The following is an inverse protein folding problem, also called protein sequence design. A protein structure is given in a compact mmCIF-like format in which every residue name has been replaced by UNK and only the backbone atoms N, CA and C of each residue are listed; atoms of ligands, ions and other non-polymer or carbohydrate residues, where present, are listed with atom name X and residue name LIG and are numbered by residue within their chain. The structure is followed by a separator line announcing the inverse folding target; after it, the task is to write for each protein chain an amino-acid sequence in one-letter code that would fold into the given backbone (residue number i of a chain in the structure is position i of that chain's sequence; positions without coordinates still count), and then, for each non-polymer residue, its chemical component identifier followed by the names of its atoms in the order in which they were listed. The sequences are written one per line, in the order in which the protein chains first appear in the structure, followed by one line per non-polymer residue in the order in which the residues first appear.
data_IF_001161551674
#
_entry.id   IF_001161551674
#
_cell.length_a   1.000
_cell.length_b   1.000
_cell.length_c   1.000
_cell.angle_alpha   90.00
_cell.angle_beta   90.00
_cell.angle_gamma   90.00
#
_symmetry.space_group_name_H-M   'P 1'
#
loop_
_entity.id
_entity.type
_entity.pdbx_description
1 polymer ?
#
# COMPACT_ATOMS: atom_id res chain seq x y z
N UNK A 1 -13.08 -29.95 8.74
CA UNK A 1 -13.15 -29.58 9.67
C UNK A 1 -11.63 -28.34 10.36
N UNK A 2 -12.14 -27.64 10.20
CA UNK A 2 -11.38 -26.39 10.04
C UNK A 2 -11.07 -26.08 11.55
N UNK A 3 -9.76 -26.62 12.43
CA UNK A 3 -9.52 -26.46 13.51
C UNK A 3 -9.48 -25.19 13.79
N UNK A 4 -9.96 -23.83 13.81
CA UNK A 4 -9.53 -23.03 14.59
C UNK A 4 -8.70 -22.82 15.57
N UNK A 5 -7.59 -22.61 15.34
CA UNK A 5 -6.81 -21.82 15.96
C UNK A 5 -6.59 -21.27 17.45
N UNK A 6 -6.65 -21.58 18.49
CA UNK A 6 -6.98 -20.71 19.85
C UNK A 6 -6.28 -19.05 19.67
N UNK A 7 -6.98 -18.35 20.09
CA UNK A 7 -6.96 -16.84 20.00
C UNK A 7 -5.39 -16.70 20.58
N UNK A 8 -4.48 -17.53 21.17
CA UNK A 8 -3.12 -17.58 22.00
C UNK A 8 -2.38 -18.08 20.99
N UNK A 9 -2.86 -19.30 20.30
CA UNK A 9 -1.99 -20.10 19.51
C UNK A 9 -1.78 -18.72 18.11
N UNK A 10 -2.78 -18.12 17.64
CA UNK A 10 -2.59 -16.99 16.53
C UNK A 10 -1.72 -16.28 16.97
N UNK A 11 -1.47 -15.44 18.08
CA UNK A 11 -0.52 -14.17 18.74
C UNK A 11 0.54 -15.22 19.04
N UNK A 12 1.05 -16.32 19.22
CA UNK A 12 2.15 -16.84 19.60
C UNK A 12 2.67 -17.02 17.88
N UNK A 13 2.49 -17.67 17.26
CA UNK A 13 2.68 -17.85 15.89
C UNK A 13 2.94 -16.58 15.11
N UNK A 14 2.02 -15.24 15.03
CA UNK A 14 2.40 -13.78 14.70
C UNK A 14 3.38 -13.37 15.09
N UNK A 15 3.36 -13.78 16.49
CA UNK A 15 5.12 -12.86 17.00
C UNK A 15 6.02 -13.95 16.66
N UNK A 16 6.18 -15.40 16.68
CA UNK A 16 7.35 -15.77 15.92
C UNK A 16 7.59 -15.22 14.47
N UNK A 17 6.35 -15.11 13.21
CA UNK A 17 6.57 -14.77 12.39
C UNK A 17 7.28 -13.20 12.45
N UNK A 18 7.35 -12.58 13.28
CA UNK A 18 7.82 -11.44 13.10
C UNK A 18 8.84 -10.81 13.59
N UNK A 19 9.75 -12.47 14.53
CA UNK A 19 10.96 -12.52 15.47
C UNK A 19 11.43 -13.32 14.14
N UNK A 20 11.45 -13.86 13.63
CA UNK A 20 11.78 -14.39 12.05
C UNK A 20 12.23 -13.67 10.56
N UNK A 21 11.51 -12.94 10.45
CA UNK A 21 11.53 -11.75 9.77
C UNK A 21 12.24 -11.07 9.73
N UNK A 22 12.52 -10.48 11.28
CA UNK A 22 13.16 -9.34 11.75
C UNK A 22 14.64 -9.98 11.79
N UNK A 23 14.59 -11.42 12.60
CA UNK A 23 15.99 -11.94 12.46
C UNK A 23 16.57 -11.91 10.84
N UNK A 24 16.15 -12.27 10.26
CA UNK A 24 16.59 -12.40 8.34
C UNK A 24 16.84 -11.40 8.11
N UNK A 25 16.10 -10.05 7.87
CA UNK A 25 16.42 -8.60 7.59
C UNK A 25 17.81 -8.24 8.22
N UNK A 26 18.24 -8.84 9.70
CA UNK A 26 19.49 -8.68 10.41
C UNK A 26 20.18 -9.39 9.74
N UNK A 27 20.55 -10.64 9.76
CA UNK A 27 21.34 -11.22 8.86
C UNK A 27 21.70 -11.15 7.34
N UNK A 28 20.83 -10.46 7.02
CA UNK A 28 21.11 -9.90 5.53
C UNK A 28 21.53 -8.61 5.67
N UNK A 29 21.32 -7.38 6.28
CA UNK A 29 21.83 -6.80 6.73
C UNK A 29 23.06 -6.14 7.16
N UNK A 30 23.91 -7.65 7.81
CA UNK A 30 25.18 -8.06 8.25
C UNK A 30 25.81 -7.93 7.53
N UNK A 31 25.76 -8.70 6.45
CA UNK A 31 26.41 -8.90 5.10
C UNK A 31 26.61 -7.68 4.51
N UNK A 32 25.64 -7.09 4.26
CA UNK A 32 26.11 -5.87 3.37
C UNK A 32 27.14 -5.12 4.21
N UNK A 33 27.22 -5.88 5.32
CA UNK A 33 28.36 -3.83 6.38
C UNK A 33 29.66 -4.30 5.82
N UNK A 34 30.44 -3.00 5.85
CA UNK A 34 31.78 -3.12 5.48
C UNK A 34 31.84 -2.96 6.90
N UNK A 35 33.18 -3.98 6.77
CA UNK A 35 34.02 -4.07 8.17
C UNK A 35 34.77 -2.80 8.89
N UNK A 36 35.45 -1.33 7.91
CA UNK A 36 35.41 -0.32 8.62
C UNK A 36 34.62 0.54 8.81
N UNK A 37 33.35 0.07 9.15
CA UNK A 37 32.41 1.02 9.44
C UNK A 37 31.83 0.01 10.64
N UNK A 38 31.88 0.86 12.11
CA UNK A 38 31.12 0.98 13.24
C UNK A 38 29.58 0.45 12.92
N UNK A 39 28.63 0.76 11.97
CA UNK A 39 27.43 0.90 11.86
C UNK A 39 27.13 0.37 10.82
N UNK A 40 25.85 -0.44 10.23
CA UNK A 40 25.15 -0.85 9.28
C UNK A 40 24.73 -0.02 7.95
N UNK A 41 25.56 0.32 6.79
CA UNK A 41 25.22 1.09 5.79
C UNK A 41 23.70 0.96 5.28
N UNK A 42 23.25 -0.24 5.78
CA UNK A 42 21.95 -0.89 5.43
C UNK A 42 20.79 -1.32 6.65
N UNK A 43 20.23 -0.83 7.01
CA UNK A 43 19.26 -1.67 8.10
C UNK A 43 18.22 -1.87 8.67
N UNK A 44 17.55 -2.90 7.57
CA UNK A 44 16.09 -3.54 7.74
C UNK A 44 15.68 -3.77 8.54
N UNK A 45 15.91 -4.17 9.54
CA UNK A 45 15.48 -4.91 10.98
C UNK A 45 14.57 -3.37 11.12
N UNK A 46 15.17 -2.30 11.25
CA UNK A 46 13.96 -0.75 11.60
C UNK A 46 12.81 -0.65 11.18
N UNK A 47 13.04 -0.99 9.58
CA UNK A 47 11.14 -1.07 8.89
C UNK A 47 10.39 -2.60 8.98
N UNK A 48 10.82 -3.62 9.62
CA UNK A 48 10.08 -4.75 10.29
C UNK A 48 9.56 -4.27 11.41
N UNK A 49 10.34 -3.69 12.68
CA UNK A 49 10.26 -3.31 13.79
C UNK A 49 8.91 -2.34 13.51
N UNK A 50 8.86 -0.91 12.97
CA UNK A 50 7.76 -0.44 12.70
C UNK A 50 6.70 -1.14 12.10
N UNK A 51 6.67 -1.58 11.08
CA UNK A 51 5.35 -2.27 10.45
C UNK A 51 5.15 -3.56 11.94
N UNK A 52 5.83 -3.78 12.40
CA UNK A 52 5.08 -4.81 13.50
C UNK A 52 4.86 -3.73 14.74
N UNK A 53 5.20 -2.47 15.40
CA UNK A 53 4.56 -1.52 15.79
C UNK A 53 3.59 -0.95 15.20
N UNK A 54 3.30 -1.04 13.91
CA UNK A 54 2.09 -0.24 13.13
C UNK A 54 1.12 -1.17 13.34
N UNK A 55 1.26 -2.88 13.34
CA UNK A 55 -0.28 -3.73 13.02
C UNK A 55 -0.16 -4.03 14.36
N UNK A 56 0.55 -4.32 15.26
CA UNK A 56 0.53 -5.12 16.72
C UNK A 56 -0.49 -4.14 17.96
N UNK A 57 -1.36 -4.53 18.47
CA UNK A 57 -1.94 -3.74 19.52
C UNK A 57 -1.22 -3.27 20.77
N UNK A 58 -1.18 -1.83 21.36
CA UNK A 58 -0.73 -1.68 22.57
C UNK A 58 -0.07 -2.18 22.99
N UNK A 59 -0.71 -3.13 23.90
CA UNK A 59 -0.71 -4.48 24.97
C UNK A 59 0.70 -5.44 24.55
N UNK A 60 0.78 -5.63 23.29
CA UNK A 60 1.45 -6.45 22.56
C UNK A 60 3.13 -6.02 22.66
N UNK A 61 3.47 -3.97 22.50
CA UNK A 61 4.49 -3.44 22.46
C UNK A 61 5.68 -4.08 23.10
N UNK A 62 5.56 -3.96 24.86
CA UNK A 62 6.52 -4.45 25.30
C UNK A 62 7.03 -6.39 25.24
N UNK A 63 6.04 -6.85 24.55
CA UNK A 63 6.51 -8.53 24.31
C UNK A 63 7.74 -8.08 22.67
N UNK A 64 6.95 -7.33 21.87
CA UNK A 64 7.97 -6.87 20.84
C UNK A 64 9.15 -6.31 20.84
N UNK A 65 8.87 -5.61 22.14
CA UNK A 65 10.62 -4.78 22.05
C UNK A 65 11.32 -5.62 23.06
N UNK A 66 10.92 -6.64 23.75
CA UNK A 66 12.06 -7.82 24.56
C UNK A 66 12.46 -8.26 23.21
N UNK A 67 11.42 -9.12 22.43
CA UNK A 67 12.01 -9.58 21.23
C UNK A 67 12.93 -9.22 20.10
N UNK A 68 12.63 -7.99 20.17
CA UNK A 68 13.72 -7.34 18.90
C UNK A 68 14.66 -6.93 19.71
N UNK A 69 15.24 -6.47 21.06
CA UNK A 69 16.21 -6.70 22.13
C UNK A 69 17.30 -7.31 21.96
N UNK A 70 16.29 -8.71 22.18
CA UNK A 70 16.77 -10.22 22.40
C UNK A 70 17.49 -10.22 21.02
N UNK A 71 16.74 -10.24 19.56
CA UNK A 71 17.78 -10.60 18.59
C UNK A 71 18.70 -9.34 18.27
N UNK A 72 18.61 -8.61 18.68
CA UNK A 72 19.79 -7.23 18.19
C UNK A 72 21.13 -7.87 18.94
N UNK A 73 21.03 -8.30 20.78
CA UNK A 73 22.04 -8.92 21.19
C UNK A 73 22.81 -10.30 20.70
N UNK A 74 21.62 -11.06 19.99
CA UNK A 74 22.07 -11.90 19.35
C UNK A 74 22.79 -11.81 18.18
N UNK A 75 22.13 -10.97 17.53
CA UNK A 75 23.19 -10.65 15.79
C UNK A 75 23.84 -9.84 16.26
N UNK A 76 24.43 -8.93 17.68
CA UNK A 76 25.49 -8.51 17.69
C UNK A 76 26.83 -9.15 18.63
N UNK A 77 26.58 -10.28 18.17
CA UNK A 77 27.79 -11.55 19.19
C UNK A 77 29.15 -11.15 18.40
N UNK A 78 29.13 -10.12 18.25
CA UNK A 78 30.88 -10.11 17.92
C UNK A 78 31.79 -9.87 19.75
N UNK A 79 32.84 -10.68 19.64
CA UNK A 79 33.41 -11.09 20.71
C UNK A 79 34.13 -9.88 21.31
N UNK A 80 33.97 -8.64 20.95
CA UNK A 80 34.62 -7.29 20.98
C UNK A 80 34.61 -5.95 21.67
N UNK A 81 33.04 -6.02 21.93
CA UNK A 81 32.32 -5.41 22.52
C UNK A 81 31.73 -6.00 24.00
N UNK A 82 32.09 -4.95 24.78
CA UNK A 82 31.54 -5.32 26.38
C UNK A 82 29.91 -5.12 25.91
N UNK A 83 29.67 -6.38 27.23
CA UNK A 83 27.60 -6.27 27.20
C UNK A 83 27.02 -5.79 27.56
N UNK A 84 27.41 -4.51 28.17
CA UNK A 84 26.88 -3.69 28.81
C UNK A 84 26.58 -2.14 27.75
N UNK A 85 27.21 -2.27 26.76
CA UNK A 85 27.62 -1.31 25.43
C UNK A 85 26.59 -1.62 24.68
N UNK A 86 26.94 -2.88 24.38
CA UNK A 86 26.33 -4.01 22.79
C UNK A 86 24.66 -3.92 23.84
N UNK A 87 23.97 -4.42 25.16
CA UNK A 87 22.81 -3.76 25.42
C UNK A 87 22.09 -2.77 25.71
N UNK A 88 23.44 -1.84 25.76
CA UNK A 88 22.52 -0.21 25.66
C UNK A 88 22.37 0.17 24.08
N UNK A 89 23.25 -0.13 23.04
CA UNK A 89 22.67 -0.24 21.80
C UNK A 89 21.62 -0.82 20.92
N UNK A 90 21.10 -1.92 21.89
CA UNK A 90 20.22 -2.92 21.50
C UNK A 90 18.81 -2.08 22.41
N UNK A 91 19.16 -1.49 23.09
CA UNK A 91 17.59 -0.68 23.64
C UNK A 91 17.67 0.56 23.25
N UNK A 92 18.70 1.11 22.56
CA UNK A 92 18.75 2.16 22.10
C UNK A 92 18.23 2.58 20.78
N UNK A 93 18.54 1.22 19.89
CA UNK A 93 16.88 1.24 18.69
C UNK A 93 16.49 0.90 18.71
N UNK A 94 15.25 0.35 19.67
CA UNK A 94 14.02 0.31 19.23
C UNK A 94 12.94 1.69 19.37
N UNK A 95 13.33 3.07 20.48
CA UNK A 95 12.73 3.90 20.84
C UNK A 95 12.23 4.53 19.25
N UNK A 96 13.05 4.65 18.54
CA UNK A 96 12.93 5.69 17.09
C UNK A 96 11.74 4.68 16.66
N UNK A 97 11.62 3.30 15.98
CA UNK A 97 10.60 2.71 15.35
C UNK A 97 9.14 2.82 16.58
N UNK A 98 9.19 2.48 17.48
CA UNK A 98 7.97 2.93 18.74
C UNK A 98 7.50 4.02 17.98
N UNK A 99 8.28 5.36 18.54
CA UNK A 99 7.66 6.31 17.84
C UNK A 99 7.18 6.48 17.06
N UNK A 100 7.92 6.37 15.60
CA UNK A 100 7.23 6.58 14.44
C UNK A 100 5.62 5.57 14.48
N UNK A 101 5.56 4.62 15.22
CA UNK A 101 4.45 3.72 14.72
C UNK A 101 3.41 4.77 15.67
N UNK A 102 3.82 5.01 17.29
CA UNK A 102 2.25 5.83 18.36
C UNK A 102 2.20 7.17 17.36
N UNK A 103 3.63 8.01 16.92
CA UNK A 103 2.80 9.42 16.19
C UNK A 103 2.17 8.72 14.99
N UNK A 104 2.16 7.91 14.46
CA UNK A 104 1.32 7.50 12.96
C UNK A 104 -0.43 7.41 13.49
N UNK A 105 -0.34 6.33 14.65
CA UNK A 105 -1.39 5.80 15.09
C UNK A 105 -2.15 6.92 15.69
N UNK A 106 -1.31 8.28 16.49
CA UNK A 106 -2.27 8.86 17.25
C UNK A 106 -2.63 10.62 16.37
N UNK A 107 -1.68 10.95 15.34
CA UNK A 107 -1.98 11.87 14.31
C UNK A 107 -2.56 11.21 13.03
N UNK A 108 -2.78 10.31 12.88
CA UNK A 108 -3.53 9.67 11.46
C UNK A 108 -5.38 10.16 11.64
N UNK A 109 -5.85 10.61 10.83
CA UNK A 109 -7.07 10.41 10.90
C UNK A 109 -8.00 8.91 10.51
N UNK A 110 -8.85 8.81 11.23
CA UNK A 110 -9.89 7.54 11.13
C UNK A 110 -9.94 7.38 9.70
N UNK A 111 -9.92 6.04 9.13
CA UNK A 111 -10.59 6.40 7.56
C UNK A 111 -9.97 6.59 6.47
N UNK A 112 -8.80 7.56 6.89
CA UNK A 112 -8.25 8.64 5.58
C UNK A 112 -6.71 7.62 5.64
N UNK A 113 -6.15 6.19 4.95
CA UNK A 113 -5.09 5.76 4.86
C UNK A 113 -4.07 6.72 4.00
N UNK A 114 -4.69 7.72 3.31
CA UNK A 114 -3.54 8.44 2.43
C UNK A 114 -3.19 9.32 3.46
N UNK A 115 -3.49 10.22 4.19
CA UNK A 115 -3.41 10.59 5.34
C UNK A 115 -2.54 10.11 6.48
N UNK A 116 -2.83 8.76 6.49
CA UNK A 116 -1.78 7.82 7.42
C UNK A 116 -0.53 6.95 6.39
N UNK A 117 -0.54 7.00 5.68
CA UNK A 117 0.74 6.76 4.35
C UNK A 117 1.68 8.14 4.87
N UNK A 118 1.23 9.49 4.47
CA UNK A 118 1.90 10.80 4.49
C UNK A 118 2.36 10.65 5.91
N UNK A 119 1.50 10.64 6.69
CA UNK A 119 2.10 10.63 8.39
C UNK A 119 3.31 10.03 8.74
N UNK A 120 3.24 8.76 7.90
CA UNK A 120 4.22 7.97 8.15
C UNK A 120 5.93 8.35 7.53
N UNK A 121 5.38 8.85 6.29
CA UNK A 121 6.71 9.50 5.23
C UNK A 121 7.35 10.52 6.29
N UNK A 122 6.02 11.55 6.49
CA UNK A 122 7.11 12.23 7.74
C UNK A 122 7.38 12.24 8.96
N UNK A 123 7.09 11.32 9.45
CA UNK A 123 6.99 11.08 10.88
C UNK A 123 8.42 10.19 11.02
N UNK A 124 8.57 9.18 9.80
CA UNK A 124 9.87 8.34 9.31
C UNK A 124 11.01 9.09 9.53
N UNK A 125 10.89 10.43 8.62
CA UNK A 125 11.96 11.37 8.64
C UNK A 125 11.94 12.12 9.91
N UNK A 126 11.08 12.56 10.45
CA UNK A 126 11.48 13.52 11.68
C UNK A 126 12.23 12.64 13.02
N UNK A 127 11.14 11.88 12.95
CA UNK A 127 12.62 10.57 13.91
C UNK A 127 13.34 9.82 13.80
N UNK A 128 13.42 9.37 12.65
CA UNK A 128 14.82 9.32 12.00
C UNK A 128 15.80 10.26 11.90
N UNK A 129 15.70 11.58 12.06
CA UNK A 129 17.01 12.04 12.21
C UNK A 129 17.39 12.58 13.72
N UNK A 130 16.14 12.68 14.75
CA UNK A 130 16.43 13.05 15.95
C UNK A 130 17.11 11.58 16.56
N UNK A 131 16.77 10.68 15.81
CA UNK A 131 17.36 9.72 16.33
C UNK A 131 19.15 9.01 16.12
N UNK A 132 19.09 9.58 14.74
CA UNK A 132 20.65 9.86 14.48
C UNK A 132 21.17 10.62 15.01
N UNK A 133 20.41 11.99 15.85
CA UNK A 133 21.36 12.78 16.59
C UNK A 133 21.58 12.41 17.86
N UNK A 134 20.74 11.81 18.42
CA UNK A 134 21.15 11.04 19.60
C UNK A 134 22.18 9.89 19.54
N UNK A 135 22.04 8.97 18.76
CA UNK A 135 22.76 8.21 18.67
C UNK A 135 24.60 8.43 18.27
N UNK A 136 24.55 9.35 17.30
CA UNK A 136 25.71 10.26 16.56
C UNK A 136 26.27 11.26 17.81
N UNK A 137 25.58 11.88 18.67
CA UNK A 137 26.15 12.92 19.85
C UNK A 137 26.60 11.33 20.75
N UNK A 138 25.86 10.53 21.09
CA UNK A 138 26.42 9.36 22.17
C UNK A 138 27.53 8.70 21.93
N UNK A 139 27.73 8.68 20.68
CA UNK A 139 29.01 7.97 20.41
C UNK A 139 30.51 9.14 19.93
N UNK A 140 29.96 10.10 19.42
CA UNK A 140 30.81 11.34 19.48
C UNK A 140 31.34 11.40 21.33
N UNK A 141 30.71 11.22 21.85
CA UNK A 141 30.65 11.55 23.42
C UNK A 141 31.34 10.39 24.40
N UNK A 142 30.94 9.25 23.83
CA UNK A 142 31.62 8.25 24.64
C UNK A 142 32.62 7.08 23.61
N UNK A 143 32.24 7.44 22.78
CA UNK A 143 33.68 6.79 21.89
C UNK A 143 34.85 8.01 20.58
N UNK A 144 34.36 9.00 21.00
CA UNK A 144 35.47 9.91 20.46
C UNK A 144 34.69 9.59 18.85
N UNK A 145 34.06 9.15 17.99
CA UNK A 145 34.01 8.74 16.96
C UNK A 145 33.70 9.96 16.26
N UNK A 146 33.95 9.90 14.50
CA UNK A 146 33.19 11.32 13.54
C UNK A 146 31.72 11.49 13.84
N UNK A 147 31.51 12.69 14.49
CA UNK A 147 29.67 13.11 14.57
C UNK A 147 29.44 12.69 12.65
N UNK A 148 29.96 13.27 11.62
CA UNK A 148 29.76 13.37 10.72
C UNK A 148 29.82 12.12 9.78
N UNK A 149 30.41 10.98 10.16
CA UNK A 149 30.74 9.98 9.78
C UNK A 149 29.91 8.57 9.83
N UNK A 150 28.96 9.46 11.20
CA UNK A 150 27.76 8.18 11.74
C UNK A 150 26.47 9.22 11.67
N UNK A 151 26.78 9.95 11.60
CA UNK A 151 25.35 10.76 11.27
C UNK A 151 25.12 10.49 10.09
N UNK A 152 25.34 11.08 9.08
CA UNK A 152 24.79 10.91 7.85
C UNK A 152 24.90 9.31 7.26
N UNK A 153 25.58 8.56 7.41
CA UNK A 153 24.85 7.08 6.85
C UNK A 153 24.05 6.27 8.10
N UNK A 154 23.91 6.60 9.43
CA UNK A 154 23.04 5.96 10.33
C UNK A 154 21.46 6.54 9.95
N UNK A 155 21.53 8.03 9.90
CA UNK A 155 20.29 8.32 8.83
C UNK A 155 19.62 7.86 8.02
N UNK A 156 20.22 7.86 6.96
CA UNK A 156 20.24 6.90 5.78
C UNK A 156 19.84 5.92 5.80
N UNK A 157 20.56 4.60 6.86
CA UNK A 157 20.74 3.61 6.82
C UNK A 157 19.22 3.44 7.50
N UNK A 158 18.41 4.32 8.55
CA UNK A 158 17.21 4.00 9.14
C UNK A 158 15.61 4.09 8.02
N UNK A 159 16.56 5.29 7.71
CA UNK A 159 15.16 6.30 6.44
C UNK A 159 14.95 5.20 5.97
N UNK A 160 15.82 4.60 4.91
CA UNK A 160 15.93 3.55 3.53
C UNK A 160 15.54 2.77 3.88
N UNK A 161 16.00 1.69 5.18
CA UNK A 161 15.79 0.33 5.27
C UNK A 161 14.15 0.68 6.28
N UNK A 162 13.45 1.67 6.49
CA UNK A 162 11.94 1.83 7.21
C UNK A 162 11.09 1.70 5.88
N UNK A 163 11.18 2.74 4.93
CA UNK A 163 10.86 2.79 3.62
C UNK A 163 10.75 1.50 2.53
N UNK A 164 11.75 1.12 2.85
CA UNK A 164 11.83 -0.57 1.61
C UNK A 164 11.28 -1.37 2.97
N UNK A 165 11.74 -1.88 3.70
CA UNK A 165 11.13 -3.20 4.62
C UNK A 165 9.32 -2.91 5.00
N UNK A 166 9.12 -1.80 5.28
CA UNK A 166 7.52 -1.34 6.17
C UNK A 166 6.17 -1.33 4.58
N UNK A 167 6.89 -1.09 3.68
CA UNK A 167 5.92 -0.76 2.27
C UNK A 167 5.84 -1.96 1.97
N UNK A 168 6.95 -3.06 2.02
CA UNK A 168 6.59 -4.57 0.99
C UNK A 168 6.08 -5.23 1.93
N UNK A 169 6.06 -4.87 3.34
CA UNK A 169 4.98 -6.00 4.70
C UNK A 169 3.92 -5.29 4.55
N UNK A 170 3.43 -3.99 4.87
CA UNK A 170 2.23 -3.39 4.35
C UNK A 170 1.64 -3.65 3.56
N UNK A 171 2.38 -3.66 2.18
CA UNK A 171 1.93 -4.30 1.04
C UNK A 171 1.12 -5.23 1.30
N UNK A 172 1.83 -6.25 1.64
CA UNK A 172 1.11 -8.19 2.03
C UNK A 172 -0.14 -7.43 3.23
N UNK A 173 -0.01 -7.26 4.05
CA UNK A 173 -0.75 -7.09 5.63
C UNK A 173 -1.89 -6.22 5.20
N UNK A 174 -2.26 -5.30 4.46
CA UNK A 174 -3.81 -4.53 4.44
C UNK A 174 -4.42 -4.94 3.21
N UNK A 175 -5.50 -5.80 3.81
CA UNK A 175 -6.59 -6.92 2.94
C UNK A 175 -7.48 -6.04 2.56
N UNK A 176 -7.73 -4.80 2.77
CA UNK A 176 -9.02 -4.31 2.67
C UNK A 176 -9.66 -3.92 1.01
N UNK A 177 -8.26 -4.15 0.03
CA UNK A 177 -8.01 -4.52 -1.22
C UNK A 177 -8.14 -5.71 -1.74
N UNK A 178 -8.60 -6.68 -0.94
CA UNK A 178 -9.54 -7.68 -1.98
C UNK A 178 -9.76 -7.72 -3.85
N UNK A 179 -9.02 -8.02 -4.18
CA UNK A 179 -9.74 -7.95 -5.86
C UNK A 179 -10.56 -9.25 -5.60
N UNK A 180 -11.70 -9.45 -5.25
CA UNK A 180 -12.37 -10.31 -5.52
C UNK A 180 -12.87 -11.45 -6.97
N UNK A 181 -12.21 -12.29 -6.68
CA UNK A 181 -12.33 -13.16 -8.19
C UNK A 181 -11.15 -12.15 -8.95
N UNK A 182 -9.35 -12.13 -9.21
CA UNK A 182 -8.67 -11.50 -10.50
C UNK A 182 -9.52 -13.15 -11.47
N UNK A 183 -9.75 -12.23 -12.58
CA UNK A 183 -10.30 -12.99 -13.48
C UNK A 183 -8.91 -13.56 -14.39
N UNK A 184 -8.70 -14.88 -14.58
CA UNK A 184 -7.61 -15.89 -14.78
C UNK A 184 -6.82 -15.63 -15.85
N UNK A 185 -7.02 -14.32 -17.12
CA UNK A 185 -5.87 -13.35 -17.61
C UNK A 185 -5.52 -12.27 -17.22
N UNK A 186 -5.75 -11.89 -15.98
CA UNK A 186 -4.65 -10.95 -15.15
C UNK A 186 -3.97 -11.62 -13.76
N UNK A 187 -4.10 -12.37 -13.94
CA UNK A 187 -3.65 -13.65 -12.69
C UNK A 187 -1.97 -14.64 -13.64
N UNK A 188 -2.02 -14.58 -15.07
CA UNK A 188 -1.56 -15.39 -16.60
C UNK A 188 -0.72 -13.89 -16.52
N UNK A 189 -1.21 -12.66 -16.94
CA UNK A 189 -0.27 -11.17 -17.08
C UNK A 189 0.25 -11.02 -16.22
N UNK A 190 0.07 -11.12 -14.83
CA UNK A 190 1.34 -10.43 -13.58
C UNK A 190 1.84 -11.52 -13.64
N UNK A 191 1.63 -13.03 -13.84
CA UNK A 191 2.96 -14.27 -13.69
C UNK A 191 3.86 -13.57 -14.93
N UNK A 192 3.32 -13.72 -16.23
CA UNK A 192 4.11 -12.99 -17.41
C UNK A 192 5.10 -11.82 -16.78
N UNK A 193 4.49 -10.74 -16.38
CA UNK A 193 5.62 -9.50 -16.05
C UNK A 193 6.47 -9.85 -14.85
N UNK A 194 6.00 -10.92 -13.73
CA UNK A 194 6.84 -11.31 -12.72
C UNK A 194 7.84 -11.92 -13.32
N UNK A 195 7.88 -13.18 -13.99
CA UNK A 195 8.85 -13.51 -14.52
C UNK A 195 9.84 -12.76 -15.72
N UNK A 196 9.53 -11.92 -16.42
CA UNK A 196 9.88 -10.49 -16.71
C UNK A 196 10.98 -9.84 -16.17
N UNK A 197 10.14 -9.65 -15.20
CA UNK A 197 10.79 -8.86 -14.34
C UNK A 197 12.13 -9.27 -13.54
N UNK A 198 11.67 -11.04 -13.24
CA UNK A 198 13.26 -11.42 -12.59
C UNK A 198 14.15 -11.67 -14.16
N UNK A 199 13.95 -11.99 -15.10
CA UNK A 199 14.80 -12.58 -16.11
C UNK A 199 15.75 -11.13 -16.38
N UNK A 200 15.02 -9.90 -16.72
CA UNK A 200 15.32 -8.51 -16.95
C UNK A 200 16.20 -8.04 -15.72
N UNK A 201 16.07 -8.36 -14.64
CA UNK A 201 16.62 -7.28 -13.48
C UNK A 201 17.87 -8.36 -13.31
N UNK A 202 17.82 -9.79 -12.97
CA UNK A 202 19.42 -10.69 -12.87
C UNK A 202 20.37 -10.65 -14.14
N UNK A 203 19.38 -10.58 -15.60
CA UNK A 203 20.20 -10.04 -16.36
C UNK A 203 21.22 -8.65 -16.71
N UNK A 204 20.45 -7.67 -16.31
CA UNK A 204 21.20 -6.12 -16.27
C UNK A 204 22.21 -6.23 -15.02
N UNK A 205 21.89 -7.09 -13.77
CA UNK A 205 22.72 -7.19 -12.43
C UNK A 205 23.34 -8.06 -13.07
N UNK A 206 23.33 -9.06 -13.31
CA UNK A 206 24.48 -9.67 -13.67
C UNK A 206 25.42 -9.50 -14.70
N UNK A 207 27.14 -9.83 -14.54
CA UNK A 207 27.59 -9.51 -15.77
C UNK A 207 27.90 -9.94 -17.03
N UNK A 208 26.53 -10.65 -17.29
CA UNK A 208 26.60 -11.73 -18.66
C UNK A 208 26.49 -10.48 -19.61
N UNK A 209 25.71 -9.32 -19.53
CA UNK A 209 25.97 -8.48 -20.41
C UNK A 209 27.38 -8.22 -20.89
N UNK A 210 28.20 -8.26 -20.22
CA UNK A 210 29.70 -7.85 -20.97
C UNK A 210 30.07 -8.83 -22.12
N UNK A 211 30.04 -9.68 -21.73
CA UNK A 211 30.52 -10.60 -23.22
C UNK A 211 28.95 -10.42 -24.24
N UNK A 212 28.10 -9.88 -24.24
CA UNK A 212 27.50 -9.59 -25.56
C UNK A 212 27.63 -8.01 -26.03
N UNK A 213 29.06 -7.08 -24.88
CA UNK A 213 28.86 -6.18 -25.27
C UNK A 213 29.77 -5.23 -25.91
N UNK A 214 31.17 -6.53 -25.79
CA UNK A 214 32.50 -6.46 -26.00
C UNK A 214 32.63 -6.04 -27.64
N UNK A 215 31.24 -6.28 -28.25
CA UNK A 215 31.09 -5.68 -29.65
C UNK A 215 30.78 -4.24 -30.01
N UNK A 216 30.41 -3.25 -28.52
CA UNK A 216 29.54 -1.66 -28.69
C UNK A 216 30.28 -1.37 -27.31
N UNK A 217 31.56 -0.80 -28.22
CA UNK A 217 32.41 0.36 -27.09
C UNK A 217 32.36 0.27 -26.01
N UNK A 218 33.38 0.12 -25.34
CA UNK A 218 33.57 -0.11 -23.73
C UNK A 218 33.31 1.46 -23.24
N UNK A 219 32.98 2.28 -23.64
CA UNK A 219 33.25 3.57 -22.61
C UNK A 219 31.85 3.78 -22.18
N UNK A 220 30.57 3.70 -23.29
CA UNK A 220 29.37 4.18 -23.51
C UNK A 220 28.64 2.92 -22.23
N UNK A 221 29.19 1.36 -22.38
CA UNK A 221 28.64 0.48 -21.29
C UNK A 221 27.91 0.81 -19.97
N UNK A 222 28.84 1.10 -19.55
CA UNK A 222 28.10 1.49 -17.81
C UNK A 222 27.20 2.64 -17.46
N UNK A 223 26.99 3.46 -18.78
CA UNK A 223 25.84 4.44 -18.52
C UNK A 223 24.67 4.10 -18.88
N UNK A 224 24.72 3.37 -20.12
CA UNK A 224 23.68 2.04 -20.44
C UNK A 224 23.69 1.45 -19.94
N UNK A 225 24.26 0.72 -18.75
CA UNK A 225 23.69 -0.09 -17.51
C UNK A 225 23.09 0.13 -16.92
N UNK A 226 23.37 1.34 -16.14
CA UNK A 226 22.89 2.52 -15.40
C UNK A 226 21.66 3.24 -15.53
N UNK A 227 21.23 3.38 -17.40
CA UNK A 227 20.00 3.42 -17.42
C UNK A 227 19.00 2.44 -17.96
N UNK A 228 19.37 1.15 -17.76
CA UNK A 228 18.71 0.18 -17.77
C UNK A 228 18.46 -0.43 -16.30
N UNK A 229 18.70 0.30 -15.88
CA UNK A 229 18.29 0.11 -14.13
C UNK A 229 16.82 0.52 -14.30
N UNK A 230 16.17 1.32 -14.73
CA UNK A 230 14.81 1.73 -14.58
C UNK A 230 14.03 0.57 -15.57
N UNK A 231 14.36 -0.04 -16.10
CA UNK A 231 13.33 -1.05 -16.76
C UNK A 231 12.79 -1.70 -15.95
N UNK A 232 13.80 -2.49 -14.80
CA UNK A 232 12.53 -3.49 -13.40
C UNK A 232 11.95 -2.22 -12.71
N UNK A 233 12.27 -0.86 -12.34
CA UNK A 233 11.46 0.00 -11.75
C UNK A 233 10.02 -0.21 -12.57
N UNK A 234 10.37 -0.20 -13.91
CA UNK A 234 8.38 -0.32 -14.90
C UNK A 234 7.95 -1.37 -14.55
N UNK A 235 8.61 -2.41 -14.97
CA UNK A 235 8.06 -3.73 -14.45
C UNK A 235 7.04 -4.08 -13.48
N UNK A 236 8.20 -3.68 -12.25
CA UNK A 236 7.59 -3.53 -10.72
C UNK A 236 6.56 -2.39 -11.03
N UNK A 237 6.27 -1.63 -10.96
CA UNK A 237 4.52 -0.68 -11.53
C UNK A 237 3.97 -1.46 -12.04
N UNK A 238 4.18 -2.13 -13.12
CA UNK A 238 3.18 -2.61 -14.14
C UNK A 238 2.57 -4.24 -13.38
N UNK A 239 3.35 -4.75 -12.62
CA UNK A 239 2.91 -5.53 -11.78
C UNK A 239 1.95 -5.16 -10.26
N UNK A 240 2.36 -4.20 -9.75
CA UNK A 240 1.54 -3.76 -9.13
C UNK A 240 -0.02 -2.75 -9.57
N UNK A 241 0.03 -2.65 -10.97
CA UNK A 241 -1.48 -2.21 -11.64
C UNK A 241 -2.41 -3.33 -11.58
N UNK A 242 -1.55 -4.73 -11.89
CA UNK A 242 -1.77 -5.87 -12.65
C UNK A 242 -2.44 -6.91 -11.16
N UNK A 243 -1.69 -6.60 -9.80
CA UNK A 243 -2.22 -7.53 -8.74
C UNK A 243 -2.26 -6.48 -7.64
N UNK A 244 -2.32 -5.38 -7.79
CA UNK A 244 -2.82 -4.61 -6.94
C UNK A 244 -1.60 -4.58 -5.62
N UNK A 245 -1.73 -3.80 -4.53
CA UNK A 245 -1.01 -3.32 -3.46
C UNK A 245 -0.21 -5.22 -3.32
N UNK A 246 -0.38 -6.51 -3.57
CA UNK A 246 0.20 -7.21 -3.33
C UNK A 246 1.29 -7.32 -4.45
N UNK A 247 0.79 -7.19 -5.58
CA UNK A 247 2.07 -7.36 -6.90
C UNK A 247 2.63 -6.04 -6.89
N UNK A 248 2.76 -4.99 -6.13
CA UNK A 248 3.99 -4.46 -6.16
C UNK A 248 4.89 -4.82 -5.08
N UNK A 249 4.32 -5.48 -4.01
CA UNK A 249 5.38 -5.96 -2.57
C UNK A 249 6.04 -6.96 -2.97
N UNK A 250 4.87 -7.74 -3.87
CA UNK A 250 5.70 -8.72 -4.63
C UNK A 250 7.27 -8.34 -5.49
N UNK A 251 6.40 -7.90 -6.45
CA UNK A 251 7.73 -7.00 -6.96
C UNK A 251 8.94 -6.62 -6.52
N UNK A 252 8.44 -5.78 -5.78
CA UNK A 252 9.62 -4.77 -4.58
C UNK A 252 10.18 -5.74 -3.96
N UNK A 253 9.79 -6.68 -3.23
CA UNK A 253 10.78 -8.00 -2.61
C UNK A 253 11.49 -8.68 -3.54
N UNK A 254 10.80 -9.12 -4.39
CA UNK A 254 12.21 -9.81 -5.67
C UNK A 254 12.85 -8.90 -6.36
N UNK A 255 12.40 -7.61 -6.53
CA UNK A 255 13.83 -6.47 -7.26
C UNK A 255 14.88 -6.10 -5.73
N UNK A 256 13.93 -6.46 -4.53
CA UNK A 256 15.46 -5.97 -3.50
C UNK A 256 15.92 -7.34 -3.46
N UNK A 257 15.90 -8.74 -3.50
CA UNK A 257 16.08 -9.54 -3.25
C UNK A 257 17.36 -9.87 -4.50
N UNK A 258 17.13 -9.24 -5.67
CA UNK A 258 17.85 -9.38 -6.82
C UNK A 258 19.05 -8.79 -6.43
N UNK A 259 18.63 -7.43 -6.49
CA UNK A 259 19.42 -5.97 -6.19
C UNK A 259 20.33 -6.34 -4.83
N UNK A 260 20.61 -6.84 -3.23
CA UNK A 260 20.79 -7.39 -2.57
C UNK A 260 22.30 -8.08 -3.07
N UNK A 261 21.33 -9.20 -3.68
CA UNK A 261 22.25 -10.67 -4.10
C UNK A 261 23.66 -10.24 -4.62
N UNK A 262 23.46 -9.42 -5.58
CA UNK A 262 24.25 -8.88 -7.13
C UNK A 262 25.31 -7.86 -6.25
N UNK A 263 24.62 -6.87 -4.87
CA UNK A 263 25.37 -5.84 -4.36
C UNK A 263 26.39 -6.87 -2.79
N UNK A 264 25.91 -8.09 -2.80
CA UNK A 264 26.85 -8.32 -1.79
C UNK A 264 27.92 -9.16 -2.57
N UNK A 265 27.72 -9.41 -3.73
CA UNK A 265 28.90 -9.60 -4.74
C UNK A 265 29.66 -8.81 -5.47
N UNK A 266 29.27 -7.47 -4.87
CA UNK A 266 29.89 -6.62 -5.73
C UNK A 266 29.72 -6.34 -6.98
N UNK A 267 28.27 -6.39 -7.37
CA UNK A 267 28.24 -6.58 -9.24
C UNK A 267 27.22 -5.68 -9.46
N UNK A 268 26.86 -5.44 -10.48
CA UNK A 268 25.29 -4.66 -11.31
C UNK A 268 25.98 -3.43 -11.84
N UNK A 269 24.37 -2.30 -11.99
CA UNK A 269 24.56 -0.93 -12.36
C UNK A 269 25.59 -0.08 -11.59
N UNK A 270 25.44 0.11 -10.39
CA UNK A 270 26.01 1.03 -9.21
C UNK A 270 27.00 0.46 -8.85
N UNK A 271 27.98 -0.50 -8.98
CA UNK A 271 29.54 -0.23 -8.81
C UNK A 271 30.44 -0.29 -10.40
N UNK A 272 30.16 1.21 -10.06
CA UNK A 272 31.16 2.11 -11.72
C UNK A 272 32.28 2.53 -10.55
N UNK A 273 33.38 2.23 -11.99
CA UNK A 273 35.00 2.47 -11.38
C UNK A 273 34.90 3.99 -10.55
N UNK A 274 35.53 4.32 -9.39
CA UNK A 274 36.00 5.37 -9.26
C UNK A 274 35.22 5.86 -7.87
N UNK A 275 34.00 5.40 -8.10
CA UNK A 275 33.58 5.60 -6.61
C UNK A 275 33.83 4.96 -5.00
N UNK A 276 34.16 5.73 -3.88
CA UNK A 276 34.82 5.14 -2.79
C UNK A 276 33.99 4.08 -2.48
N UNK A 277 34.58 3.51 -1.25
CA UNK A 277 34.39 1.91 -0.32
C UNK A 277 32.81 2.57 0.28
N UNK A 278 31.71 1.65 0.04
CA UNK A 278 30.04 2.38 0.35
C UNK A 278 29.54 2.85 -0.55
N UNK A 279 29.79 4.01 -1.37
CA UNK A 279 29.28 4.71 -1.92
C UNK A 279 28.09 3.75 -3.20
N UNK A 280 28.34 3.05 -3.70
CA UNK A 280 28.05 1.92 -4.69
C UNK A 280 26.48 1.03 -3.94
N UNK A 281 26.54 1.09 -3.04
CA UNK A 281 25.67 0.36 -1.95
C UNK A 281 24.96 1.93 -1.38
N UNK A 282 25.03 2.85 -1.00
CA UNK A 282 23.72 3.78 -0.61
C UNK A 282 23.31 4.49 -2.21
N UNK A 283 24.23 4.19 -3.46
CA UNK A 283 23.50 4.35 -4.52
C UNK A 283 22.27 2.95 -4.57
N UNK A 284 22.25 1.57 -4.71
CA UNK A 284 21.48 0.76 -4.24
C UNK A 284 20.35 0.96 -3.43
N UNK A 285 20.50 1.57 -2.57
CA UNK A 285 19.45 2.11 -1.23
C UNK A 285 18.61 3.01 -2.33
N UNK A 286 19.10 3.81 -2.48
CA UNK A 286 18.60 4.92 -3.52
C UNK A 286 17.54 4.54 -4.26
N UNK A 287 18.28 3.63 -4.88
CA UNK A 287 17.16 3.09 -5.92
C UNK A 287 16.14 2.07 -5.75
N UNK A 288 16.64 1.07 -4.60
CA UNK A 288 15.61 1.10 -3.83
C UNK A 288 14.17 1.22 -3.02
N UNK A 289 14.84 2.16 -1.99
CA UNK A 289 13.93 3.51 -1.75
C UNK A 289 13.12 4.22 -2.43
N UNK A 290 13.51 4.53 -4.01
CA UNK A 290 12.43 5.35 -4.53
C UNK A 290 12.09 4.90 -5.48
N UNK A 291 12.20 2.81 -5.70
CA UNK A 291 11.53 2.39 -5.99
C UNK A 291 10.34 1.83 -5.21
N UNK A 292 10.53 1.90 -3.85
CA UNK A 292 9.22 1.52 -2.65
C UNK A 292 8.65 3.24 -2.26
N UNK A 293 8.96 4.45 -2.77
CA UNK A 293 8.24 5.20 -2.62
C UNK A 293 7.40 5.29 -3.53
N UNK A 294 8.08 4.85 -4.81
CA UNK A 294 6.61 5.01 -6.19
C UNK A 294 5.79 3.92 -5.98
N UNK A 295 6.18 2.68 -5.04
CA UNK A 295 5.14 2.17 -4.92
C UNK A 295 3.84 2.29 -4.14
N UNK A 296 4.26 3.34 -2.63
CA UNK A 296 3.34 3.91 -1.87
C UNK A 296 2.46 5.01 -2.54
N UNK A 297 3.59 6.13 -3.67
CA UNK A 297 2.93 6.45 -4.48
C UNK A 297 1.49 6.01 -5.63
N UNK A 298 2.09 4.80 -5.88
CA UNK A 298 1.52 4.35 -6.96
C UNK A 298 -0.30 3.89 -6.18
N UNK A 299 0.06 3.32 -5.10
CA UNK A 299 -0.86 3.18 -4.30
C UNK A 299 -1.58 4.04 -3.72
N UNK A 300 -0.88 5.13 -3.41
CA UNK A 300 -2.01 6.20 -3.20
C UNK A 300 -3.02 6.73 -4.61
N UNK A 301 -2.34 6.81 -5.51
CA UNK A 301 -2.97 7.17 -6.73
C UNK A 301 -4.09 6.51 -7.22
N UNK A 302 -3.92 5.10 -7.48
CA UNK A 302 -4.46 3.90 -7.34
C UNK A 302 -5.90 3.97 -6.44
N UNK A 303 -5.70 4.52 -5.38
CA UNK A 303 -6.59 4.73 -4.01
C UNK A 303 -7.35 5.65 -4.29
N UNK A 304 -6.69 6.78 -4.71
CA UNK A 304 -7.46 8.11 -4.93
C UNK A 304 -8.44 8.03 -6.26
N UNK A 305 -8.25 7.55 -7.14
CA UNK A 305 -8.63 7.07 -8.45
C UNK A 305 -9.95 5.88 -8.13
N UNK A 306 -9.87 4.81 -7.47
CA UNK A 306 -11.09 3.87 -7.35
C UNK A 306 -12.05 5.24 -5.93
N UNK A 307 -11.27 5.63 -5.65
CA UNK A 307 -12.29 6.78 -4.36
C UNK A 307 -13.12 7.91 -5.17
N UNK A 308 -12.17 8.25 -6.38
CA UNK A 308 -12.90 9.21 -7.38
C UNK A 308 -14.24 8.30 -8.14
N UNK A 309 -13.62 7.44 -8.51
CA UNK A 309 -14.60 6.20 -9.54
C UNK A 309 -15.92 5.83 -8.46
N UNK A 310 -15.94 5.72 -7.40
CA UNK A 310 -17.13 5.64 -6.58
C UNK A 310 -17.99 6.89 -5.83
N UNK A 311 -16.84 8.08 -6.47
CA UNK A 311 -17.58 9.67 -6.22
C UNK A 311 -18.20 9.46 -7.44
N UNK A 312 -17.98 9.70 -8.41
CA UNK A 312 -18.20 10.12 -10.10
C UNK A 312 -19.09 8.91 -10.15
N UNK A 313 -19.52 7.81 -9.69
CA UNK A 313 -20.54 6.90 -9.86
C UNK A 313 -19.98 5.40 -10.68
N UNK A 314 -18.78 5.30 -10.47
CA UNK A 314 -18.59 3.75 -11.34
C UNK A 314 -18.30 2.71 -10.19
N UNK A 315 -19.20 2.66 -9.47
CA UNK A 315 -18.81 1.37 -8.39
C UNK A 315 -19.83 0.31 -8.93
N UNK A 316 -19.16 -0.72 -10.27
CA UNK A 316 -20.10 -1.45 -11.32
C UNK A 316 -20.47 -2.66 -10.19
N UNK A 317 -21.71 -3.01 -10.72
CA UNK A 317 -22.58 -4.05 -10.61
C UNK A 317 -23.67 -4.07 -9.95
N UNK A 318 -23.63 -3.33 -8.30
CA UNK A 318 -25.00 -3.24 -7.81
C UNK A 318 -25.82 -1.69 -7.14
N UNK A 319 -25.37 -0.68 -7.66
CA UNK A 319 -25.41 0.58 -7.63
C UNK A 319 -26.02 1.33 -9.06
N UNK A 320 -27.03 2.02 -9.24
CA UNK A 320 -27.66 2.04 -10.62
C UNK A 320 -27.53 3.96 -10.00
N UNK A 321 -27.60 4.88 -11.08
CA UNK A 321 -27.23 6.09 -11.32
C UNK A 321 -28.43 6.92 -11.67
N UNK A 322 -28.99 7.26 -11.26
CA UNK A 322 -30.33 8.33 -12.26
C UNK A 322 -30.48 9.83 -12.27
N UNK A 323 -30.42 10.45 -12.70
CA UNK A 323 -30.53 11.86 -13.11
C UNK A 323 -32.26 11.83 -13.30
N UNK A 324 -32.69 12.75 -13.04
CA UNK A 324 -34.59 12.78 -12.99
C UNK A 324 -34.60 14.85 -13.31
N UNK A 325 -35.15 14.77 -14.03
CA UNK A 325 -36.01 15.96 -14.36
C UNK A 325 -36.64 16.58 -13.81
N UNK A 326 -37.27 16.95 -12.92
CA UNK A 326 -38.14 17.11 -12.51
C UNK A 326 -39.31 17.67 -13.41
N UNK A 327 -38.88 18.90 -14.32
CA UNK A 327 -39.47 19.56 -15.31
C UNK A 327 -40.89 19.24 -16.08
N UNK A 328 -39.34 17.99 -16.56
CA UNK A 328 -39.47 17.20 -17.87
C UNK A 328 -40.12 16.15 -18.02
N UNK A 329 -39.74 15.15 -16.58
CA UNK A 329 -40.15 13.72 -15.83
C UNK A 329 -39.65 12.72 -16.57
N UNK A 330 -38.37 13.38 -17.49
CA UNK A 330 -37.30 12.08 -17.85
C UNK A 330 -36.56 11.91 -16.67
N UNK A 331 -35.88 10.69 -16.78
CA UNK A 331 -34.97 10.21 -16.39
C UNK A 331 -33.75 9.56 -17.19
N UNK A 332 -32.61 9.87 -16.65
CA UNK A 332 -31.38 9.51 -17.54
C UNK A 332 -30.61 8.31 -16.52
N UNK A 333 -30.52 7.14 -16.77
CA UNK A 333 -29.61 6.15 -16.34
C UNK A 333 -27.66 6.43 -16.97
N UNK A 334 -26.95 6.33 -16.42
CA UNK A 334 -25.57 6.24 -16.41
C UNK A 334 -25.12 5.22 -16.47
N UNK A 335 -25.89 3.98 -15.69
CA UNK A 335 -25.39 2.81 -15.29
C UNK A 335 -26.58 1.80 -14.57
N UNK A 336 -26.89 0.81 -15.66
CA UNK A 336 -28.33 -0.30 -14.93
C UNK A 336 -28.23 -1.10 -13.73
N UNK A 337 -28.96 -1.60 -12.91
CA UNK A 337 -28.40 -2.96 -12.73
C UNK A 337 -29.10 -3.98 -13.30
N UNK A 338 -28.86 -5.10 -13.42
CA UNK A 338 -28.95 -6.45 -14.12
C UNK A 338 -30.64 -6.53 -13.98
N UNK A 339 -31.42 -6.18 -13.18
CA UNK A 339 -32.50 -5.72 -12.75
C UNK A 339 -33.45 -5.35 -13.93
N UNK A 340 -32.31 -4.19 -14.10
CA UNK A 340 -33.31 -2.79 -14.77
C UNK A 340 -32.61 -2.93 -16.53
N UNK A 341 -31.90 -4.04 -16.86
CA UNK A 341 -31.08 -4.47 -18.51
C UNK A 341 -32.14 -5.10 -19.04
N UNK A 342 -33.32 -5.78 -18.48
CA UNK A 342 -34.35 -6.63 -19.47
C UNK A 342 -35.82 -5.90 -19.96
N UNK A 343 -35.41 -4.51 -19.23
CA UNK A 343 -37.14 -3.38 -18.90
C UNK A 343 -36.80 -2.72 -20.42
N UNK A 344 -37.92 -2.19 -20.76
CA UNK A 344 -37.81 -1.42 -22.51
C UNK A 344 -37.04 -0.08 -21.71
N UNK A 345 -36.11 0.20 -22.29
CA UNK A 345 -36.17 1.60 -21.92
C UNK A 345 -36.46 2.96 -22.05
N UNK A 346 -37.62 2.89 -22.90
CA UNK A 346 -38.79 3.61 -22.93
C UNK A 346 -39.60 3.87 -21.36
N UNK A 347 -39.81 2.86 -20.94
CA UNK A 347 -40.44 2.96 -19.34
C UNK A 347 -39.51 3.19 -18.33
N UNK A 348 -38.40 3.17 -17.92
CA UNK A 348 -37.24 3.25 -17.26
C UNK A 348 -36.76 5.35 -17.93
N UNK A 349 -37.34 5.63 -18.66
CA UNK A 349 -36.60 6.72 -18.77
C UNK A 349 -38.13 8.00 -18.66
N UNK A 350 -39.49 7.30 -18.18
CA UNK A 350 -40.25 8.02 -18.04
C UNK A 350 -41.05 8.04 -15.92
N UNK A 351 -41.08 9.27 -15.78
CA UNK A 351 -40.95 9.10 -14.55
C UNK A 351 -42.32 8.22 -14.22
N UNK A 352 -43.50 8.42 -14.82
CA UNK A 352 -44.85 8.11 -14.76
C UNK A 352 -44.76 6.63 -14.78
N UNK A 353 -44.05 6.10 -16.10
CA UNK A 353 -43.55 4.58 -16.52
C UNK A 353 -43.51 3.95 -15.38
N UNK A 354 -41.73 4.55 -14.87
CA UNK A 354 -41.03 4.23 -13.84
C UNK A 354 -41.80 4.11 -12.55
N UNK A 355 -42.53 4.99 -12.35
CA UNK A 355 -43.58 4.70 -10.54
C UNK A 355 -44.77 3.75 -10.68
N UNK A 356 -44.97 3.55 -12.01
CA UNK A 356 -45.95 2.56 -12.06
C UNK A 356 -45.35 1.10 -11.84
N UNK A 357 -44.00 0.62 -12.15
CA UNK A 357 -43.47 -0.60 -11.39
C UNK A 357 -43.20 -0.39 -10.25
N UNK A 358 -43.18 0.49 -8.93
CA UNK A 358 -42.83 0.48 -7.75
C UNK A 358 -43.96 0.36 -7.06
N UNK A 359 -44.00 -1.11 -6.18
CA UNK A 359 -44.90 -0.96 -5.49
C UNK A 359 -46.07 0.06 -4.79
N UNK A 360 -47.67 -0.57 -5.13
CA UNK A 360 -48.41 0.61 -4.45
C UNK A 360 -48.15 1.49 -3.57
N UNK A 361 -48.05 0.94 -2.16
CA UNK A 361 -47.68 1.12 -0.76
C UNK A 361 -46.25 1.92 -1.05
N UNK A 362 -45.52 1.96 -2.00
CA UNK A 362 -44.25 2.57 -2.03
C UNK A 362 -44.29 4.05 -2.93
N UNK A 363 -45.20 4.13 -3.51
CA UNK A 363 -45.20 5.37 -4.30
C UNK A 363 -45.64 7.05 -3.44
N UNK A 364 -45.86 6.56 -2.23
CA UNK A 364 -46.38 7.79 -1.48
C UNK A 364 -45.02 8.54 -1.37
N UNK A 365 -43.54 7.63 -1.18
CA UNK A 365 -42.52 7.91 -0.21
C UNK A 365 -42.19 8.94 -1.10
N UNK A 366 -41.75 8.57 -2.77
CA UNK A 366 -41.65 9.36 -4.10
C UNK A 366 -42.32 10.79 -4.23
N UNK A 367 -43.56 10.22 -3.94
CA UNK A 367 -44.57 11.61 -4.10
C UNK A 367 -43.96 12.69 -2.89
N UNK A 368 -43.64 11.98 -1.67
CA UNK A 368 -43.12 12.96 -0.30
C UNK A 368 -42.21 14.08 -1.08
N UNK A 369 -41.29 12.80 -1.52
CA UNK A 369 -39.83 12.90 -1.45
C UNK A 369 -39.80 14.45 -2.96
N UNK A 370 -40.61 14.34 -3.07
CA UNK A 370 -40.66 15.00 -4.55
C UNK A 370 -41.69 16.75 -4.41
N UNK A 371 -42.07 16.45 -3.37
CA UNK A 371 -43.37 17.50 -2.75
C UNK A 371 -42.18 18.38 -1.64
N UNK A 372 -41.46 18.05 -1.10
CA UNK A 372 -40.01 18.94 -0.09
C UNK A 372 -39.12 18.98 -0.72
N UNK A 373 -39.50 19.56 -1.76
CA UNK A 373 -37.77 19.31 -2.32
C UNK A 373 -37.16 21.30 -2.33
N UNK A 374 -38.40 21.82 -2.03
CA UNK A 374 -38.28 23.48 -1.75
C UNK A 374 -36.76 23.40 -0.43
N UNK A 375 -36.87 22.78 0.14
CA UNK A 375 -35.79 23.48 1.32
C UNK A 375 -34.94 22.26 1.74
N UNK A 376 -34.37 21.38 0.76
CA UNK A 376 -33.28 20.11 1.44
C UNK A 376 -32.38 20.37 0.28
N UNK A 377 -30.96 20.98 0.53
CA UNK A 377 -29.89 19.96 -0.70
C UNK A 377 -29.44 18.66 -0.58
N UNK A 378 -30.13 17.76 0.97
CA UNK A 378 -30.05 16.38 0.65
C UNK A 378 -31.04 16.13 0.53
N UNK A 379 -31.61 14.89 0.12
CA UNK A 379 -32.61 14.31 0.30
C UNK A 379 -32.46 13.06 1.12
N UNK A 380 -33.79 12.52 2.02
CA UNK A 380 -33.54 11.44 2.66
C UNK A 380 -33.14 9.60 1.93
N UNK A 381 -32.89 9.20 2.66
CA UNK A 381 -32.62 7.78 1.95
C UNK A 381 -33.68 7.05 1.84
N UNK A 382 -34.73 6.69 0.92
CA UNK A 382 -35.55 5.59 0.69
C UNK A 382 -35.60 4.33 -0.10
N UNK A 383 -36.02 3.28 1.25
CA UNK A 383 -36.26 2.02 0.06
C UNK A 383 -37.39 1.08 -0.10
N UNK A 384 -37.63 0.91 -1.28
CA UNK A 384 -38.77 0.76 -2.01
C UNK A 384 -39.04 -0.32 -2.77
N UNK A 385 -40.16 -1.20 -2.61
CA UNK A 385 -40.09 -2.85 -3.55
C UNK A 385 -40.54 -2.01 -5.31
N UNK A 386 -39.39 -2.72 -6.50
CA UNK A 386 -39.40 -2.80 -7.72
C UNK A 386 -39.80 -3.66 -8.13
N UNK A 387 -40.02 -3.74 -9.08
CA UNK A 387 -40.99 -5.26 -9.81
C UNK A 387 -40.23 -5.23 -11.08
N UNK A 388 -39.31 -6.48 -11.60
CA UNK A 388 -38.49 -7.20 -12.29
C UNK A 388 -39.54 -7.37 -13.20
N UNK A 389 -39.20 -7.35 -14.70
CA UNK A 389 -40.09 -8.38 -15.80
C UNK A 389 -40.47 -9.29 -15.50
N UNK A 390 -39.90 -10.10 -14.78
CA UNK A 390 -39.89 -11.55 -14.33
C UNK A 390 -41.53 -11.71 -13.30
N UNK A 391 -42.49 -10.69 -12.96
CA UNK A 391 -43.26 -10.33 -12.18
C UNK A 391 -42.63 -10.42 -10.94
N UNK A 392 -41.36 -10.05 -10.11
CA UNK A 392 -40.64 -10.93 -8.82
C UNK A 392 -40.57 -9.03 -8.41
N UNK A 393 -40.67 -9.26 -7.19
CA UNK A 393 -40.44 -7.86 -5.92
C UNK A 393 -38.69 -8.07 -5.49
N UNK A 394 -38.25 -6.60 -5.79
CA UNK A 394 -36.75 -6.54 -5.68
C UNK A 394 -36.82 -5.20 -4.77
N UNK A 395 -35.95 -5.31 -3.09
CA UNK A 395 -36.26 -4.49 -2.77
C UNK A 395 -34.82 -3.52 -3.00
N UNK A 396 -35.29 -2.39 -3.62
CA UNK A 396 -33.99 -1.69 -3.72
C UNK A 396 -34.23 -0.15 -2.79
N UNK A 397 -33.04 0.22 -2.47
CA UNK A 397 -32.88 1.49 -1.80
C UNK A 397 -32.51 2.50 -2.44
N UNK A 398 -32.34 3.79 -2.82
CA UNK A 398 -32.36 4.73 -3.19
C UNK A 398 -31.66 6.10 -1.94
N UNK A 399 -30.50 6.31 -2.61
CA UNK A 399 -29.66 6.76 -1.54
C UNK A 399 -28.64 7.88 -1.77
N UNK A 400 -28.27 8.83 -1.13
CA UNK A 400 -27.17 9.57 -1.65
C UNK A 400 -27.86 10.95 -2.99
N UNK A 401 -29.21 11.51 -3.01
CA UNK A 401 -30.46 11.81 -3.14
C UNK A 401 -29.61 13.56 -3.14
N UNK A 402 -29.33 13.68 -4.28
CA UNK A 402 -28.65 15.46 -4.26
C UNK A 402 -29.58 16.40 -5.19
N UNK A 403 -29.89 17.40 -4.84
CA UNK A 403 -30.43 18.58 -5.81
C UNK A 403 -29.61 19.35 -6.32
N UNK A 404 -29.66 19.25 -7.95
CA UNK A 404 -29.13 20.64 -8.38
C UNK A 404 -30.21 21.45 -9.61
N UNK A 405 -29.95 22.23 -9.00
CA UNK A 405 -30.96 23.73 -9.42
C UNK A 405 -29.94 24.11 -10.61
N UNK A 406 -29.86 23.37 -11.53
CA UNK A 406 -29.39 24.33 -13.30
C UNK A 406 -30.48 25.26 -13.72
N UNK A 407 -30.23 26.31 -13.93
CA UNK A 407 -30.97 27.42 -14.95
C UNK A 407 -32.59 27.09 -14.81
N UNK A 408 -33.00 26.66 -13.39
CA UNK A 408 -34.65 26.86 -13.20
C UNK A 408 -35.10 25.28 -13.23
N UNK A 409 -34.27 24.10 -13.76
CA UNK A 409 -34.61 22.52 -13.67
C UNK A 409 -34.05 22.15 -13.05
N UNK A 410 -34.85 21.89 -11.57
CA UNK A 410 -34.18 21.09 -10.20
C UNK A 410 -34.35 19.98 -11.11
N UNK A 411 -32.96 19.45 -10.85
CA UNK A 411 -32.11 17.78 -11.01
C UNK A 411 -32.00 17.24 -10.30
N UNK A 412 -32.65 15.68 -9.86
CA UNK A 412 -32.40 15.02 -8.77
C UNK A 412 -31.16 13.97 -9.34
N UNK A 413 -30.06 13.90 -8.47
CA UNK A 413 -29.04 13.04 -8.80
C UNK A 413 -29.19 11.49 -7.53
N UNK A 414 -29.23 10.80 -8.25
CA UNK A 414 -29.67 9.80 -6.87
C UNK A 414 -29.10 8.20 -7.13
N UNK A 415 -28.75 7.32 -6.23
CA UNK A 415 -27.88 6.11 -6.31
C UNK A 415 -29.44 5.15 -5.85
N UNK A 416 -29.14 4.08 -6.85
CA UNK A 416 -30.35 2.67 -6.62
C UNK A 416 -29.22 1.90 -6.36
N UNK A 417 -29.46 1.17 -4.65
CA UNK A 417 -28.55 0.08 -4.70
C UNK A 417 -29.75 -1.42 -3.89
N UNK A 418 -29.49 -2.39 -4.77
CA UNK A 418 -30.41 -3.63 -4.47
C UNK A 418 -29.85 -3.86 -2.81
N UNK A 419 -30.91 -4.07 -1.91
CA UNK A 419 -31.02 -4.54 -0.63
C UNK A 419 -31.38 -5.38 -0.60
N UNK A 420 -31.14 -6.75 -0.46
CA UNK A 420 -31.29 -7.91 -0.36
C UNK A 420 -32.30 -8.58 -1.14
N UNK A 421 -31.94 -9.52 -2.41
CA UNK A 421 -33.00 -10.72 -2.46
C UNK A 421 -34.32 -11.31 -1.39
N UNK A 422 -34.91 -10.40 -0.92
CA UNK A 422 -35.91 -11.43 0.16
C UNK A 422 -36.89 -12.08 -0.95
N UNK A 423 -36.85 -13.35 -1.61
CA UNK A 423 -37.43 -13.89 -2.02
C UNK A 423 -38.54 -14.25 -1.27
N UNK A 424 -40.00 -13.79 -1.23
CA UNK A 424 -41.07 -14.08 -0.41
C UNK A 424 -41.69 -15.26 -1.27
N UNK A 425 -41.69 -16.85 -1.50
CA UNK A 425 -42.26 -17.68 -1.82
C UNK A 425 -43.87 -17.32 -1.46
#
# INVERSE_FOLDING_TARGET
MKGTLSPFTHQAISFAIWMLIYYLSGLISLQLDDPSLDFSIVWFPAGVATAAFLCAPWRQWWLFLAGFVALNLLLNNTTTVNFPTNLMFAVLSMPSTMAIAWLVRRLSREGDDLHQIVMWLVMTVLVSVVDALVLSSGLWFFRNESFTGTFWPGLIADITGIFFATTIIMGFLNNHLRTEGMHRRIVIAGCFVWVLLILITTWIFSDSVKYVTDAFNAHRYDVLRFAAACIPIVLTVALAILWGNRGGSFALLTLGAIVIWFSIQKMGPFFIKGLRTGEPLLIAQCYLTATALLMVFIRVLTRSAQRLDNRTGVQSARDAIYQLNLVTGQLYWDHTLDVLDDIATDELTDKEKMLARVHPDDREKFQRQWRDIGQAHKLPTISFRFKDKNDRWVTITDSGNVLINHQAQPIIIGNWRISGTTTFS
#
